data_IF_306753753099
#
_entry.id   IF_306753753099
#
_cell.length_a   1.000
_cell.length_b   1.000
_cell.length_c   1.000
_cell.angle_alpha   90.00
_cell.angle_beta   90.00
_cell.angle_gamma   90.00
#
_symmetry.space_group_name_H-M   'P 1'
#
loop_
_entity.id
_entity.type
_entity.pdbx_description
1 polymer ?
#
# COMPACT_ATOMS: atom_id res chain seq x y z
N UNK A 1 -7.83 4.84 8.73
CA UNK A 1 -7.54 4.76 7.73
C UNK A 1 -6.37 3.63 7.40
N UNK A 2 -5.60 3.75 8.69
CA UNK A 2 -3.94 3.73 8.80
C UNK A 2 -4.10 1.60 8.89
N UNK A 3 -5.60 1.78 9.50
CA UNK A 3 -5.71 -0.24 10.12
C UNK A 3 -5.95 -0.47 8.53
N UNK A 4 -6.75 -0.21 7.58
CA UNK A 4 -7.84 -0.81 6.60
C UNK A 4 -6.14 -0.92 5.74
N UNK A 5 -5.42 0.13 5.66
CA UNK A 5 -4.46 -0.02 4.72
C UNK A 5 -3.65 -1.11 4.88
N UNK A 6 -3.37 -1.12 6.61
CA UNK A 6 -2.33 -2.57 6.98
C UNK A 6 -2.66 -3.81 6.29
N UNK A 7 -4.15 -3.98 6.53
CA UNK A 7 -4.71 -5.24 6.43
C UNK A 7 -4.71 -5.71 4.62
N UNK A 8 -4.76 -4.57 3.76
CA UNK A 8 -5.44 -4.57 2.54
C UNK A 8 -3.44 -5.53 2.25
N UNK A 9 -2.53 -4.60 2.50
CA UNK A 9 -1.41 -4.79 2.35
C UNK A 9 -0.97 -5.82 3.09
N UNK A 10 -1.17 -6.51 3.97
CA UNK A 10 -0.86 -7.49 5.09
C UNK A 10 -1.56 -9.41 4.16
N UNK A 11 -2.36 -8.41 3.50
CA UNK A 11 -3.15 -9.84 2.48
C UNK A 11 -2.47 -10.07 1.47
N UNK A 12 -2.13 -8.84 0.71
CA UNK A 12 -1.31 -8.87 -0.69
C UNK A 12 0.32 -9.46 -0.19
N UNK A 13 0.64 -9.13 0.24
CA UNK A 13 1.86 -9.82 1.15
C UNK A 13 1.92 -10.99 1.67
N UNK A 14 0.89 -11.83 1.62
CA UNK A 14 0.67 -12.84 2.27
C UNK A 14 1.73 -14.14 2.20
N UNK A 15 2.99 -14.65 2.53
CA UNK A 15 3.66 -15.68 2.41
C UNK A 15 4.93 -15.47 1.46
N UNK A 16 4.33 -13.60 1.72
CA UNK A 16 6.11 -13.34 0.88
C UNK A 16 7.31 -12.57 1.83
N UNK A 17 8.39 -12.59 1.76
CA UNK A 17 9.45 -12.16 2.61
C UNK A 17 9.47 -10.99 2.77
N UNK A 18 9.64 -10.29 4.12
CA UNK A 18 9.15 -9.35 4.58
C UNK A 18 9.38 -9.44 5.90
N UNK A 19 10.20 -7.95 6.75
CA UNK A 19 10.52 -8.32 7.93
C UNK A 19 9.21 -6.94 8.43
N UNK A 20 9.06 -6.63 9.67
CA UNK A 20 8.24 -6.04 10.34
C UNK A 20 8.62 -4.27 9.69
N UNK A 21 9.88 -4.50 10.15
CA UNK A 21 10.55 -2.98 9.84
C UNK A 21 10.43 -2.61 8.57
N UNK A 22 10.36 -3.14 7.59
CA UNK A 22 10.33 -3.12 6.14
C UNK A 22 8.88 -2.85 6.09
N UNK A 23 7.53 -3.51 6.43
CA UNK A 23 6.46 -3.17 6.34
C UNK A 23 5.88 -1.86 7.10
N UNK A 24 6.75 -1.84 8.28
CA UNK A 24 6.48 -0.19 8.71
C UNK A 24 6.83 0.85 7.66
N UNK A 25 7.84 0.56 6.96
CA UNK A 25 8.74 1.58 6.41
C UNK A 25 7.57 1.55 4.90
N UNK A 26 7.07 0.60 4.60
CA UNK A 26 6.18 0.24 3.31
C UNK A 26 4.72 1.37 3.68
N UNK A 27 4.18 0.82 4.87
CA UNK A 27 2.65 1.48 5.27
C UNK A 27 3.22 3.31 5.70
N UNK A 28 3.88 3.71 6.16
CA UNK A 28 4.47 4.79 6.21
C UNK A 28 4.86 5.52 5.19
N UNK A 29 5.42 4.90 3.63
CA UNK A 29 5.63 5.75 2.53
C UNK A 29 4.05 5.82 2.13
N UNK A 30 3.31 4.94 1.87
CA UNK A 30 1.89 4.92 1.32
C UNK A 30 1.38 6.36 1.96
N UNK A 31 1.08 6.05 3.57
CA UNK A 31 0.15 6.76 4.20
C UNK A 31 0.71 8.34 4.28
N UNK A 32 2.01 8.61 4.09
CA UNK A 32 2.50 9.69 3.41
C UNK A 32 2.11 10.52 2.47
N UNK A 33 2.38 9.71 1.71
CA UNK A 33 2.26 10.13 0.17
C UNK A 33 0.40 10.74 -0.19
N UNK A 34 -0.24 9.66 0.90
CA UNK A 34 -2.20 9.90 0.75
C UNK A 34 -1.75 10.94 1.49
N UNK A 35 -1.36 11.43 2.24
CA UNK A 35 -2.03 12.48 2.96
C UNK A 35 -0.93 13.91 2.30
N UNK A 36 -0.04 13.60 1.88
CA UNK A 36 0.72 14.84 1.00
C UNK A 36 -0.35 15.30 0.06
N UNK A 37 -1.09 14.34 -0.71
CA UNK A 37 -2.13 14.69 -2.16
C UNK A 37 -3.09 15.18 -1.54
N UNK A 38 -3.47 14.70 -0.10
CA UNK A 38 -5.31 15.25 -0.15
C UNK A 38 -4.52 17.01 0.33
N UNK A 39 -5.99 17.09 -0.71
CA UNK A 39 -5.91 18.94 -0.47
C UNK A 39 -7.52 18.99 -0.26
N UNK A 40 -8.71 18.40 -1.18
CA UNK A 40 -9.80 18.19 -0.85
C UNK A 40 -10.07 17.25 -0.43
N UNK A 41 -10.31 16.26 -1.63
CA UNK A 41 -11.30 14.71 -1.02
C UNK A 41 -9.96 13.75 -1.74
N UNK A 42 -9.85 12.61 -1.38
CA UNK A 42 -9.27 11.73 -1.98
C UNK A 42 -9.83 10.58 -2.21
N UNK A 43 -9.64 10.12 -3.39
CA UNK A 43 -10.95 8.61 -3.75
C UNK A 43 -10.31 7.60 -3.39
N UNK A 44 -11.32 6.90 -3.26
CA UNK A 44 -10.17 4.89 -3.05
C UNK A 44 -9.66 4.71 -4.21
N UNK A 45 -9.67 5.41 -5.52
CA UNK A 45 -9.03 4.39 -6.23
C UNK A 45 -7.18 5.37 -6.59
N UNK A 46 -7.55 6.97 -6.27
CA UNK A 46 -6.08 7.45 -5.88
C UNK A 46 -5.53 6.85 -4.78
N UNK A 47 -6.19 6.41 -3.66
CA UNK A 47 -5.35 5.74 -2.56
C UNK A 47 -4.65 4.51 -2.85
N UNK A 48 -5.71 3.79 -3.93
CA UNK A 48 -5.18 2.02 -4.34
C UNK A 48 -3.73 2.92 -5.37
N UNK A 49 -4.26 3.89 -6.12
CA UNK A 49 -3.08 3.85 -7.34
C UNK A 49 -1.58 4.01 -6.34
N UNK A 50 -1.61 4.88 -5.35
CA UNK A 50 -0.53 5.08 -4.36
C UNK A 50 -0.02 3.86 -3.60
N UNK A 51 -0.44 2.96 -3.53
CA UNK A 51 -0.51 1.71 -2.37
C UNK A 51 0.14 1.18 -3.77
N UNK A 52 -0.65 0.69 -5.02
CA UNK A 52 0.20 0.14 -6.08
C UNK A 52 1.67 0.60 -6.40
N UNK A 53 2.08 1.81 -6.25
CA UNK A 53 3.02 2.33 -6.76
C UNK A 53 4.10 1.98 -5.62
N UNK A 54 3.95 2.01 -4.12
CA UNK A 54 4.47 1.34 -3.55
C UNK A 54 5.27 0.31 -3.37
N UNK A 55 4.06 -0.83 -4.21
CA UNK A 55 4.06 -1.78 -3.94
C UNK A 55 4.58 -2.59 -4.69
N UNK A 56 4.90 -1.57 -5.62
CA UNK A 56 5.73 -2.30 -7.37
C UNK A 56 7.57 -2.07 -6.95
N UNK A 57 7.67 -1.36 -6.08
CA UNK A 57 8.86 -0.99 -5.55
C UNK A 57 9.36 -1.93 -4.40
N UNK A 58 7.96 -2.78 -4.35
CA UNK A 58 8.69 -3.58 -2.37
C UNK A 58 8.35 -5.18 -2.85
N UNK A 59 7.56 -5.66 -3.86
CA UNK A 59 7.59 -7.00 -3.68
C UNK A 59 6.45 -6.90 -5.31
N UNK A 60 6.93 -7.24 -6.35
CA UNK A 60 6.29 -7.64 -7.65
C UNK A 60 5.07 -8.63 -7.34
N UNK A 61 4.97 -9.82 -6.28
CA UNK A 61 3.99 -10.25 -6.20
C UNK A 61 2.85 -9.70 -5.75
N UNK A 62 2.91 -9.37 -5.07
CA UNK A 62 1.66 -8.64 -3.46
C UNK A 62 1.44 -7.32 -4.90
N UNK A 63 2.54 -6.66 -5.34
CA UNK A 63 1.48 -5.87 -6.45
C UNK A 63 0.82 -6.36 -7.53
N UNK A 64 1.20 -7.05 -7.99
CA UNK A 64 0.16 -8.10 -9.13
C UNK A 64 -0.99 -8.74 -8.46
N UNK A 65 -0.76 -9.13 -7.10
CA UNK A 65 -2.25 -9.39 -6.38
C UNK A 65 -3.13 -8.34 -6.03
N UNK A 66 -2.27 -6.94 -5.64
CA UNK A 66 -3.42 -5.83 -5.28
C UNK A 66 -3.87 -5.16 -6.41
N UNK A 67 -2.75 -5.20 -7.63
CA UNK A 67 -3.54 -4.44 -8.83
C UNK A 67 -5.13 -6.01 -9.41
N UNK A 68 -4.85 -6.93 -8.66
CA UNK A 68 -5.89 -7.63 -9.82
C UNK A 68 -6.99 -7.70 -8.84
N UNK A 69 -6.77 -6.62 -7.69
CA UNK A 69 -7.92 -6.50 -6.67
C UNK A 69 -8.78 -5.21 -7.12
N UNK A 70 -7.82 -4.21 -7.71
CA UNK A 70 -8.25 -2.95 -7.53
C UNK A 70 -8.39 -2.50 -9.18
#
# INVERSE_FOLDING_TARGET
MRHKLQLGLRKALEKRPYTEQQFEKLVSGAENDIFNKEQDAITSEQVGQIVLSHLKAFDKVAYLRFASVY
#
